data_IF_291733826008
#
_entry.id   IF_291733826008
#
_cell.length_a   1.000
_cell.length_b   1.000
_cell.length_c   1.000
_cell.angle_alpha   90.00
_cell.angle_beta   90.00
_cell.angle_gamma   90.00
#
_symmetry.space_group_name_H-M   'P 1'
#
loop_
_entity.id
_entity.type
_entity.pdbx_description
1 polymer ?
#
# COMPACT_ATOMS: atom_id res chain seq x y z
N UNK A 1 -14.61 -2.32 22.38
CA UNK A 1 -13.71 -2.95 22.63
C UNK A 1 -13.25 -3.55 21.49
N UNK A 2 -14.27 -4.18 20.91
CA UNK A 2 -13.75 -5.16 19.14
C UNK A 2 -12.96 -3.90 18.68
N UNK A 3 -13.26 -2.51 18.58
CA UNK A 3 -12.86 -1.56 17.28
C UNK A 3 -11.62 -1.30 17.36
N UNK A 4 -11.16 -1.50 19.07
CA UNK A 4 -9.62 -1.03 19.35
C UNK A 4 -8.95 -2.00 18.95
N UNK A 5 -8.77 -3.12 18.90
CA UNK A 5 -8.40 -4.34 18.82
C UNK A 5 -7.98 -4.29 17.44
N UNK A 6 -8.85 -3.66 16.31
CA UNK A 6 -9.27 -3.69 15.07
C UNK A 6 -8.32 -2.77 14.62
N UNK A 7 -8.21 -1.49 15.33
CA UNK A 7 -6.94 -0.18 15.06
C UNK A 7 -5.95 -0.59 15.65
N UNK A 8 -6.08 -1.67 16.55
CA UNK A 8 -4.18 -1.82 16.96
C UNK A 8 -3.81 -2.63 16.35
N UNK A 9 -4.49 -3.24 15.50
CA UNK A 9 -4.03 -4.67 14.06
C UNK A 9 -3.40 -3.55 13.25
N UNK A 10 -4.22 -2.96 12.67
CA UNK A 10 -4.62 -1.88 11.46
C UNK A 10 -3.00 -1.25 11.65
N UNK A 11 -3.19 -0.39 12.74
CA UNK A 11 -1.69 0.74 12.86
C UNK A 11 -0.18 -0.37 12.66
N UNK A 12 -0.35 -1.43 13.42
CA UNK A 12 0.77 -2.35 13.72
C UNK A 12 1.47 -2.80 12.53
N UNK A 13 0.44 -3.08 11.40
CA UNK A 13 -0.04 -3.94 10.33
C UNK A 13 0.86 -2.20 9.21
N UNK A 14 0.24 -1.36 9.08
CA UNK A 14 0.55 -0.30 8.47
C UNK A 14 1.69 0.61 8.92
N UNK A 15 2.38 0.16 10.46
CA UNK A 15 3.93 1.05 10.95
C UNK A 15 4.70 -0.04 10.13
N UNK A 16 4.48 -1.65 10.06
CA UNK A 16 5.62 -2.32 9.51
C UNK A 16 5.65 -2.32 8.32
N UNK A 17 4.63 -2.30 7.66
CA UNK A 17 4.73 -1.90 5.71
C UNK A 17 4.77 -1.21 5.42
N UNK A 18 5.51 0.68 5.69
CA UNK A 18 5.39 1.63 6.06
C UNK A 18 7.25 1.81 6.23
N UNK A 19 7.20 1.20 7.15
CA UNK A 19 8.88 0.85 7.48
C UNK A 19 9.30 0.08 7.05
N UNK A 20 9.39 -1.17 6.47
CA UNK A 20 9.69 -2.15 5.56
C UNK A 20 10.05 -1.59 4.23
N UNK A 21 8.95 -0.82 3.46
CA UNK A 21 9.23 0.06 2.39
C UNK A 21 10.34 0.84 2.02
N UNK A 22 9.83 1.72 2.80
CA UNK A 22 11.39 2.69 3.35
C UNK A 22 12.90 2.42 3.56
N UNK A 23 13.01 1.42 4.56
CA UNK A 23 13.90 0.86 4.30
C UNK A 23 14.46 0.19 3.23
N UNK A 24 13.62 -0.74 2.28
CA UNK A 24 14.00 -1.10 0.64
C UNK A 24 14.26 -0.01 -0.30
N UNK A 25 13.88 1.53 -0.08
CA UNK A 25 14.18 2.61 -1.29
C UNK A 25 15.80 2.73 -0.64
N UNK A 26 15.96 2.55 0.86
CA UNK A 26 17.21 3.61 0.93
C UNK A 26 18.95 1.72 0.68
N UNK A 27 18.20 0.98 0.35
CA UNK A 27 19.52 -0.18 0.30
C UNK A 27 19.22 -0.11 -1.33
N UNK A 28 18.14 -0.10 -1.97
CA UNK A 28 18.16 -0.10 -3.63
C UNK A 28 18.86 1.32 -4.23
N UNK A 29 19.00 2.25 -3.32
CA UNK A 29 19.73 3.71 -3.72
C UNK A 29 20.66 3.92 -3.34
N UNK A 30 21.66 4.40 -4.54
CA UNK A 30 23.10 4.87 -3.96
C UNK A 30 22.61 6.75 -3.25
N UNK A 31 23.66 6.58 -2.32
CA UNK A 31 23.80 7.98 -1.11
C UNK A 31 22.83 9.44 -1.71
N UNK A 32 23.77 9.71 -3.24
CA UNK A 32 23.87 10.74 -3.74
C UNK A 32 22.44 11.08 -4.81
N UNK A 33 21.92 10.28 -4.87
CA UNK A 33 20.04 10.18 -5.20
C UNK A 33 19.23 9.89 -4.56
N UNK A 34 19.16 9.30 -2.82
CA UNK A 34 17.87 9.40 -2.07
C UNK A 34 17.11 10.14 -2.06
N UNK A 35 17.43 11.10 -1.94
CA UNK A 35 16.42 12.61 -2.05
C UNK A 35 15.56 12.58 -3.05
N UNK A 36 15.58 11.87 -4.00
CA UNK A 36 14.63 12.27 -5.30
C UNK A 36 14.09 10.84 -5.15
N UNK A 37 14.87 9.46 -5.05
CA UNK A 37 14.20 7.98 -4.71
C UNK A 37 12.85 8.36 -3.75
N UNK A 38 13.29 8.69 -2.79
CA UNK A 38 11.92 9.04 -1.06
C UNK A 38 11.40 9.71 -1.46
N UNK A 39 11.79 10.61 -2.27
CA UNK A 39 10.87 11.88 -2.86
C UNK A 39 9.29 11.25 -3.55
N UNK A 40 10.25 10.46 -5.27
CA UNK A 40 9.15 9.35 -5.77
C UNK A 40 8.27 9.02 -5.26
N UNK A 41 9.23 7.77 -4.11
CA UNK A 41 8.29 6.70 -3.42
C UNK A 41 7.12 7.63 -2.71
N UNK A 42 7.23 8.71 -2.19
CA UNK A 42 6.15 9.40 -1.15
C UNK A 42 5.57 10.04 -2.28
N UNK A 43 5.68 10.33 -3.17
CA UNK A 43 4.81 11.26 -4.55
C UNK A 43 3.65 9.78 -4.71
N UNK A 44 4.43 8.50 -5.49
CA UNK A 44 3.06 7.76 -6.14
C UNK A 44 2.68 6.76 -4.96
N UNK A 45 3.25 6.61 -3.93
CA UNK A 45 2.68 6.01 -2.36
C UNK A 45 1.43 6.80 -2.27
N UNK A 46 1.37 8.17 -2.38
CA UNK A 46 0.56 8.97 -2.08
C UNK A 46 -0.71 8.89 -3.17
N UNK A 47 -0.34 9.19 -4.23
CA UNK A 47 -1.17 9.18 -5.46
C UNK A 47 -1.97 8.01 -5.82
N UNK A 48 -0.77 6.77 -5.57
CA UNK A 48 -1.78 5.27 -5.47
C UNK A 48 -2.74 5.54 -4.12
N UNK A 49 -2.51 5.82 -2.69
CA UNK A 49 -3.85 5.76 -1.96
C UNK A 49 -4.72 6.34 -2.05
N UNK A 50 -4.60 7.64 -2.87
CA UNK A 50 -5.54 8.73 -3.46
C UNK A 50 -6.30 7.88 -4.22
N UNK A 51 -5.65 7.71 -5.64
CA UNK A 51 -6.88 7.14 -6.67
C UNK A 51 -7.08 6.02 -5.97
N UNK A 52 -7.04 5.19 -5.24
CA UNK A 52 -7.39 3.34 -4.46
C UNK A 52 -9.04 4.56 -3.85
N UNK A 53 -8.19 5.13 -2.92
CA UNK A 53 -9.45 6.10 -1.90
C UNK A 53 -10.59 6.55 -2.75
N UNK A 54 -10.03 7.27 -3.96
CA UNK A 54 -11.16 7.92 -4.76
C UNK A 54 -12.20 7.20 -5.70
N UNK A 55 -11.38 5.81 -6.41
CA UNK A 55 -12.13 5.07 -7.15
C UNK A 55 -12.83 4.19 -5.78
N UNK A 56 -12.74 3.87 -4.68
CA UNK A 56 -13.54 3.31 -4.07
C UNK A 56 -14.65 4.41 -3.15
N UNK A 57 -14.48 5.50 -3.52
CA UNK A 57 -15.23 6.65 -2.77
C UNK A 57 -16.61 6.48 -4.30
N UNK A 58 -16.21 6.62 -5.20
CA UNK A 58 -17.12 6.39 -6.68
C UNK A 58 -17.89 5.20 -6.82
N UNK A 59 -17.45 3.37 -6.51
CA UNK A 59 -17.90 2.65 -6.42
C UNK A 59 -18.52 2.61 -4.92
N UNK A 60 -18.93 3.30 -4.40
CA UNK A 60 -19.57 3.12 -2.65
C UNK A 60 -21.06 3.45 -3.22
N UNK A 61 -21.55 3.46 -4.04
CA UNK A 61 -23.01 3.12 -4.52
C UNK A 61 -23.46 2.09 -4.33
N UNK A 62 -22.55 0.76 -5.03
CA UNK A 62 -22.44 -0.07 -5.39
C UNK A 62 -21.60 -1.39 -4.78
N UNK A 63 -22.15 -1.44 -3.68
CA UNK A 63 -21.97 -2.49 -2.91
C UNK A 63 -21.06 -4.00 -3.25
N UNK A 64 -21.58 -4.11 -4.27
CA UNK A 64 -21.07 -5.73 -5.35
C UNK A 64 -20.01 -5.48 -5.85
N UNK A 65 -19.99 -3.95 -6.69
CA UNK A 65 -18.63 -3.64 -7.15
C UNK A 65 -17.57 -3.18 -6.57
N UNK A 66 -17.70 -3.07 -5.35
CA UNK A 66 -16.68 -2.49 -4.07
C UNK A 66 -16.27 -3.62 -3.96
N UNK A 67 -16.99 -4.61 -3.56
CA UNK A 67 -16.28 -5.88 -2.62
C UNK A 67 -15.59 -6.44 -4.03
N UNK A 68 -15.90 -6.91 -4.93
CA UNK A 68 -15.54 -7.03 -6.64
C UNK A 68 -14.03 -6.10 -6.95
N UNK A 69 -14.22 -5.11 -6.51
CA UNK A 69 -12.79 -4.17 -7.05
C UNK A 69 -11.77 -4.59 -6.10
N UNK A 70 -12.04 -4.79 -4.50
CA UNK A 70 -10.98 -4.68 -3.63
C UNK A 70 -10.88 -6.62 -3.60
N UNK A 71 -11.44 -7.06 -3.69
CA UNK A 71 -10.94 -8.92 -3.91
C UNK A 71 -10.13 -8.71 -4.45
N UNK A 72 -10.05 -8.07 -6.67
CA UNK A 72 -9.70 -8.36 -7.57
C UNK A 72 -8.29 -7.73 -7.48
N UNK A 73 -7.76 -6.23 -6.61
CA UNK A 73 -6.91 -5.39 -6.08
C UNK A 73 -6.47 -6.50 -5.46
N UNK A 74 -6.52 -6.77 -4.65
CA UNK A 74 -5.71 -7.75 -3.37
C UNK A 74 -5.45 -9.27 -3.71
N UNK A 75 -6.03 -10.07 -4.68
CA UNK A 75 -5.75 -10.84 -5.58
C UNK A 75 -4.86 -10.56 -6.64
N UNK A 76 -4.72 -9.62 -6.75
CA UNK A 76 -3.34 -9.36 -7.94
C UNK A 76 -2.06 -8.93 -7.37
N UNK A 77 -2.37 -8.02 -6.05
CA UNK A 77 -1.13 -7.91 -5.39
C UNK A 77 -0.03 -8.91 -4.86
N UNK A 78 -1.38 -10.38 -4.69
CA UNK A 78 -0.42 -11.90 -4.24
C UNK A 78 0.59 -12.24 -5.10
N UNK A 79 0.47 -12.70 -6.85
CA UNK A 79 1.26 -12.88 -7.20
C UNK A 79 2.07 -11.80 -7.61
N UNK A 80 2.30 -10.70 -7.58
CA UNK A 80 3.51 -9.38 -7.76
C UNK A 80 4.26 -9.59 -6.58
N UNK A 81 3.62 -9.71 -5.18
CA UNK A 81 4.16 -9.93 -3.73
C UNK A 81 5.21 -11.06 -4.17
N UNK A 82 5.01 -12.32 -4.85
CA UNK A 82 5.45 -13.70 -4.54
C UNK A 82 6.22 -13.85 -5.54
N UNK A 83 6.02 -12.48 -6.59
CA UNK A 83 7.21 -12.75 -7.35
C UNK A 83 8.57 -12.14 -7.00
N UNK A 84 8.03 -11.35 -6.06
CA UNK A 84 9.36 -9.93 -5.49
C UNK A 84 10.15 -10.63 -4.57
N UNK A 85 9.56 -11.88 -3.74
CA UNK A 85 9.79 -12.34 -2.39
C UNK A 85 10.55 -14.01 -3.14
N UNK A 86 10.68 -14.33 -4.14
CA UNK A 86 11.28 -15.40 -4.73
C UNK A 86 12.50 -14.52 -5.60
N UNK A 87 12.65 -13.50 -5.83
CA UNK A 87 13.92 -12.80 -6.14
C UNK A 87 14.65 -12.51 -5.01
#
# INVERSE_FOLDING_TARGET
MAGLLGVVFWGAAMGMQETVMRAAVGEMVPSRRRGTAYGLFSSLYGLSGFAGNALMGLLYSSPNLLVTFSVTAELLSLPFLLLMVRR
#
